data_IF_822700216859
#
_entry.id   IF_822700216859
#
_cell.length_a   1.000
_cell.length_b   1.000
_cell.length_c   1.000
_cell.angle_alpha   90.00
_cell.angle_beta   90.00
_cell.angle_gamma   90.00
#
_symmetry.space_group_name_H-M   'P 1'
#
loop_
_entity.id
_entity.type
_entity.pdbx_description
1 polymer ?
#
# COMPACT_ATOMS: atom_id res chain seq x y z
N UNK A 1 -0.61 -10.32 -23.56
CA UNK A 1 -0.42 -9.54 -22.65
C UNK A 1 0.25 -10.25 -21.24
N UNK A 2 1.44 -9.50 -20.67
CA UNK A 2 1.89 -10.33 -19.63
C UNK A 2 2.30 -9.48 -18.53
N UNK A 3 1.21 -10.22 -17.50
CA UNK A 3 0.79 -9.95 -16.30
C UNK A 3 1.81 -10.12 -15.16
N UNK A 4 2.24 -8.69 -14.70
CA UNK A 4 3.54 -8.47 -13.47
C UNK A 4 2.58 -8.98 -12.49
N UNK A 5 3.02 -9.39 -11.45
CA UNK A 5 2.19 -9.40 -9.89
C UNK A 5 3.39 -8.65 -8.83
N UNK A 6 2.62 -7.76 -8.27
CA UNK A 6 3.40 -7.02 -7.16
C UNK A 6 3.28 -8.25 -5.86
N UNK A 7 4.54 -8.08 -4.71
CA UNK A 7 4.65 -8.90 -3.93
C UNK A 7 3.76 -8.61 -2.55
N UNK A 8 3.23 -9.24 -2.27
CA UNK A 8 1.51 -8.50 -1.14
C UNK A 8 2.27 -8.00 -0.55
N UNK A 9 1.67 -6.83 0.08
CA UNK A 9 1.12 -5.94 1.08
C UNK A 9 2.65 -4.77 0.68
N UNK A 10 3.06 -4.66 -0.69
CA UNK A 10 4.08 -3.80 -0.56
C UNK A 10 3.38 -2.78 -1.87
N UNK A 11 2.76 -2.23 -1.74
CA UNK A 11 1.34 -0.93 -2.25
C UNK A 11 2.96 0.13 -3.19
N UNK A 12 4.01 0.19 -2.17
CA UNK A 12 4.98 0.79 -3.25
C UNK A 12 5.08 0.62 -4.61
N UNK A 13 5.18 -0.65 -5.30
CA UNK A 13 5.13 -1.07 -6.60
C UNK A 13 4.29 -0.27 -7.52
N UNK A 14 2.92 0.14 -6.60
CA UNK A 14 1.83 0.48 -7.32
C UNK A 14 1.57 1.84 -7.46
N UNK A 15 2.52 2.60 -6.99
CA UNK A 15 2.69 3.86 -6.33
C UNK A 15 2.45 5.01 -7.66
N UNK A 16 2.50 4.54 -8.73
CA UNK A 16 1.92 5.51 -9.89
C UNK A 16 0.45 5.81 -9.55
N UNK A 17 -0.41 4.56 -9.72
CA UNK A 17 -2.02 4.45 -9.55
C UNK A 17 -2.59 4.76 -8.50
N UNK A 18 -1.69 5.02 -6.95
CA UNK A 18 -2.07 5.33 -5.85
C UNK A 18 -1.60 6.71 -5.57
N UNK A 19 -0.37 7.60 -6.39
CA UNK A 19 -0.67 8.77 -6.75
C UNK A 19 -1.63 9.72 -7.29
N UNK A 20 -1.79 9.11 -8.62
CA UNK A 20 -3.28 9.50 -9.44
C UNK A 20 -4.43 9.19 -8.68
N UNK A 21 -4.75 8.38 -7.77
CA UNK A 21 -5.57 7.93 -7.13
C UNK A 21 -5.92 9.38 -5.91
N UNK A 22 -4.98 9.44 -5.06
CA UNK A 22 -4.58 10.46 -4.20
C UNK A 22 -4.97 11.79 -5.22
N UNK A 23 -4.27 12.54 -5.90
CA UNK A 23 -4.77 13.61 -6.55
C UNK A 23 -6.57 13.53 -7.23
N UNK A 24 -6.88 12.54 -7.81
CA UNK A 24 -8.05 12.63 -7.92
C UNK A 24 -9.20 12.82 -6.78
N UNK A 25 -8.56 12.09 -6.29
CA UNK A 25 -9.29 12.70 -4.80
C UNK A 25 -9.76 13.60 -4.33
N UNK A 26 -8.23 14.22 -4.31
CA UNK A 26 -8.25 15.68 -4.03
C UNK A 26 -9.41 16.75 -4.93
N UNK A 27 -9.04 16.52 -6.36
CA UNK A 27 -9.91 17.28 -6.75
C UNK A 27 -11.64 16.99 -7.01
N UNK A 28 -11.38 15.98 -6.43
CA UNK A 28 -13.15 15.16 -6.58
C UNK A 28 -13.92 15.98 -5.27
N UNK A 29 -13.07 16.00 -4.03
CA UNK A 29 -13.37 16.27 -2.83
C UNK A 29 -13.78 17.95 -3.10
N UNK A 30 -13.11 18.69 -3.61
CA UNK A 30 -13.44 20.25 -3.83
C UNK A 30 -15.07 20.49 -4.70
N UNK A 31 -15.33 19.39 -5.23
CA UNK A 31 -16.80 19.50 -5.87
C UNK A 31 -18.07 18.54 -5.56
N UNK A 32 -17.64 17.55 -5.01
CA UNK A 32 -18.73 16.50 -4.73
C UNK A 32 -19.66 17.21 -3.74
N UNK A 33 -21.41 17.00 -3.51
CA UNK A 33 -21.72 17.42 -2.70
C UNK A 33 -21.27 16.81 -1.63
N UNK A 34 -22.79 17.45 -0.70
CA UNK A 34 -22.22 17.38 0.83
C UNK A 34 -22.36 15.63 1.19
N UNK A 35 -23.45 14.49 0.52
CA UNK A 35 -23.98 13.58 0.44
C UNK A 35 -22.99 12.60 -0.39
N UNK A 36 -21.77 13.10 -0.83
CA UNK A 36 -21.07 11.97 -2.10
C UNK A 36 -22.01 11.60 -3.22
N UNK A 37 -22.85 11.94 -3.33
CA UNK A 37 -23.99 11.03 -4.80
C UNK A 37 -23.57 11.21 -5.76
N UNK A 38 -22.93 12.76 -6.22
CA UNK A 38 -22.78 13.22 -7.95
C UNK A 38 -21.45 13.14 -8.27
N UNK A 39 -20.14 12.15 -7.34
CA UNK A 39 -18.80 12.54 -7.83
C UNK A 39 -18.47 11.76 -9.21
N UNK A 40 -19.47 10.70 -9.65
CA UNK A 40 -19.29 10.41 -11.14
C UNK A 40 -19.36 11.25 -12.25
N UNK A 41 -20.48 12.43 -11.79
CA UNK A 41 -20.97 13.32 -12.86
C UNK A 41 -19.87 14.71 -12.66
N UNK A 42 -19.01 14.57 -11.83
CA UNK A 42 -18.29 15.31 -11.67
C UNK A 42 -16.28 14.55 -12.32
N UNK A 43 -16.45 13.34 -12.30
CA UNK A 43 -14.88 12.66 -12.82
C UNK A 43 -14.29 13.07 -14.57
N UNK A 44 -15.10 13.56 -15.33
CA UNK A 44 -15.05 13.66 -16.33
C UNK A 44 -14.03 14.65 -16.28
N UNK A 45 -14.73 15.99 -15.71
CA UNK A 45 -14.15 17.39 -15.76
C UNK A 45 -12.54 17.08 -14.79
N UNK A 46 -12.95 16.68 -13.65
CA UNK A 46 -11.50 16.05 -12.61
C UNK A 46 -10.55 15.29 -13.54
N UNK A 47 -10.92 14.67 -14.52
CA UNK A 47 -9.87 13.79 -15.60
C UNK A 47 -9.05 14.96 -16.38
N UNK A 48 -10.23 15.11 -17.18
CA UNK A 48 -10.00 16.56 -18.14
C UNK A 48 -8.70 17.80 -17.52
N UNK A 49 -9.10 17.98 -15.71
CA UNK A 49 -8.12 18.95 -15.16
C UNK A 49 -7.10 17.97 -15.20
N UNK A 50 -6.71 17.19 -14.90
CA UNK A 50 -5.88 16.55 -14.20
C UNK A 50 -4.68 15.96 -16.00
N UNK A 51 -5.69 15.85 -17.27
CA UNK A 51 -4.72 15.75 -18.09
C UNK A 51 -4.25 17.18 -18.52
N UNK A 52 -5.15 17.76 -18.45
CA UNK A 52 -4.52 19.30 -18.82
C UNK A 52 -3.35 20.34 -17.69
N UNK A 53 -3.14 19.79 -16.63
CA UNK A 53 -2.31 20.35 -15.40
C UNK A 53 -0.60 19.60 -15.84
N UNK A 54 0.52 20.64 -15.92
CA UNK A 54 1.48 20.14 -15.69
C UNK A 54 2.01 19.46 -14.79
N UNK A 55 3.00 18.51 -14.41
CA UNK A 55 2.91 17.39 -13.30
C UNK A 55 4.33 17.64 -13.44
N UNK A 56 4.86 17.82 -11.93
CA UNK A 56 6.41 18.37 -11.88
C UNK A 56 7.22 17.22 -11.97
N UNK A 57 6.81 15.71 -11.81
CA UNK A 57 7.83 15.22 -12.55
C UNK A 57 7.95 15.22 -13.93
N UNK A 58 7.21 15.12 -14.92
CA UNK A 58 7.15 15.38 -16.22
C UNK A 58 7.94 16.87 -16.77
N UNK A 59 7.28 17.47 -16.47
CA UNK A 59 7.90 18.90 -16.73
C UNK A 59 6.59 19.58 -17.38
N UNK A 60 5.42 18.88 -18.03
CA UNK A 60 4.37 18.78 -18.95
C UNK A 60 3.31 18.12 -18.92
N UNK A 61 2.35 18.63 -19.23
CA UNK A 61 0.94 18.16 -19.33
C UNK A 61 0.98 16.83 -19.75
N UNK A 62 -0.11 15.76 -19.18
CA UNK A 62 -0.13 14.38 -19.60
C UNK A 62 -0.62 14.65 -20.84
N UNK A 63 -1.65 15.53 -21.63
CA UNK A 63 -2.29 15.48 -22.79
C UNK A 63 -1.16 16.12 -23.60
N UNK A 64 -0.38 17.34 -23.50
CA UNK A 64 0.84 16.99 -24.28
C UNK A 64 1.81 16.39 -24.88
N UNK A 65 2.00 15.47 -23.46
CA UNK A 65 2.97 14.19 -23.84
C UNK A 65 2.43 13.41 -24.62
N UNK A 66 1.05 13.13 -25.13
CA UNK A 66 0.67 12.53 -25.60
C UNK A 66 0.18 12.61 -27.21
N UNK A 67 -0.17 13.47 -27.28
CA UNK A 67 -0.99 14.13 -28.18
C UNK A 67 0.50 15.58 -28.80
N UNK A 68 1.34 15.70 -28.71
CA UNK A 68 2.07 17.19 -28.75
C UNK A 68 1.98 17.85 -28.89
N UNK A 69 0.63 18.46 -28.53
CA UNK A 69 -0.05 19.69 -28.07
C UNK A 69 -1.00 20.24 -27.30
N UNK A 70 -0.58 20.98 -26.43
CA UNK A 70 -1.98 21.95 -25.59
C UNK A 70 -3.26 21.04 -25.59
N UNK A 71 -4.24 20.86 -25.02
CA UNK A 71 -5.82 20.73 -25.28
C UNK A 71 -5.91 22.29 -25.25
N UNK A 72 -7.08 22.54 -26.43
CA UNK A 72 -7.87 24.04 -26.66
C UNK A 72 -9.20 23.84 -25.45
N UNK A 73 -8.88 24.45 -24.57
CA UNK A 73 -9.61 24.55 -23.48
C UNK A 73 -10.54 26.08 -23.68
N UNK A 74 -12.11 26.43 -23.32
CA UNK A 74 -12.61 27.37 -23.59
C UNK A 74 -12.08 28.50 -23.74
N UNK A 75 -10.75 29.04 -22.93
CA UNK A 75 -10.32 29.95 -22.46
C UNK A 75 -9.38 30.60 -23.59
N UNK A 76 -8.95 29.17 -24.62
CA UNK A 76 -7.99 29.38 -25.55
C UNK A 76 -8.99 29.82 -26.41
N UNK A 77 -10.40 29.32 -26.91
CA UNK A 77 -11.27 29.66 -27.77
C UNK A 77 -11.70 31.07 -27.41
N UNK A 78 -11.54 31.62 -26.59
CA UNK A 78 -12.26 32.95 -26.09
C UNK A 78 -11.61 34.07 -26.14
N UNK A 79 -10.64 33.82 -26.97
CA UNK A 79 -9.85 34.82 -27.71
C UNK A 79 -8.21 35.10 -27.28
N UNK A 80 -7.65 33.75 -26.98
CA UNK A 80 -6.41 34.31 -26.32
C UNK A 80 -5.57 33.39 -27.24
N UNK A 81 -6.15 33.29 -28.75
CA UNK A 81 -5.18 32.69 -29.92
C UNK A 81 -3.73 34.11 -29.79
N UNK A 82 -2.74 33.48 -30.09
CA UNK A 82 -1.55 33.96 -31.01
C UNK A 82 -2.07 34.18 -32.40
N UNK A 83 -2.02 34.71 -33.26
CA UNK A 83 -1.97 34.18 -34.63
C UNK A 83 -1.94 32.90 -35.10
N UNK A 84 -3.11 31.76 -35.41
CA UNK A 84 -3.20 30.94 -35.96
C UNK A 84 -2.40 31.14 -37.28
N UNK A 85 -0.94 30.51 -37.53
CA UNK A 85 -0.22 30.70 -38.66
C UNK A 85 -1.38 29.68 -39.29
N UNK A 86 -1.51 30.02 -40.19
CA UNK A 86 -1.99 29.41 -41.75
C UNK A 86 -0.40 28.39 -42.13
N UNK A 87 -0.79 27.14 -41.38
CA UNK A 87 0.20 26.27 -42.04
C UNK A 87 -0.08 25.51 -42.49
N UNK A 88 0.03 25.13 -43.95
CA UNK A 88 0.27 23.75 -44.86
C UNK A 88 -0.07 22.47 -44.29
N UNK A 89 -1.29 22.09 -44.30
CA UNK A 89 -1.01 20.38 -43.76
C UNK A 89 -0.06 19.48 -43.54
N UNK A 90 1.08 19.37 -44.79
CA UNK A 90 2.24 18.71 -44.35
C UNK A 90 3.06 19.31 -43.17
N UNK A 91 2.93 20.38 -43.77
CA UNK A 91 4.10 21.23 -42.67
C UNK A 91 3.25 20.63 -41.01
N UNK A 92 2.31 20.98 -41.03
CA UNK A 92 1.66 20.66 -39.82
C UNK A 92 1.99 19.09 -39.19
N UNK A 93 1.84 18.25 -40.16
CA UNK A 93 1.78 17.15 -39.37
C UNK A 93 3.32 16.73 -39.62
N UNK A 94 4.43 17.20 -40.34
CA UNK A 94 5.84 17.09 -39.90
C UNK A 94 6.09 17.88 -38.24
N UNK A 95 5.70 18.94 -37.86
CA UNK A 95 5.73 19.26 -37.05
C UNK A 95 5.66 18.79 -35.46
N UNK A 96 4.24 18.10 -35.89
CA UNK A 96 3.57 17.45 -34.91
C UNK A 96 4.65 16.24 -34.63
N UNK A 97 5.26 15.20 -35.60
CA UNK A 97 5.64 14.57 -35.32
C UNK A 97 6.68 14.30 -34.67
N UNK A 98 7.53 15.71 -35.11
CA UNK A 98 8.97 16.39 -34.24
C UNK A 98 8.58 16.60 -33.38
N UNK A 99 7.94 17.52 -32.79
CA UNK A 99 6.99 17.53 -31.15
C UNK A 99 6.40 16.59 -30.31
N UNK A 100 6.11 15.67 -30.69
CA UNK A 100 5.98 14.33 -30.36
C UNK A 100 7.38 13.78 -29.60
N UNK A 101 8.06 13.23 -30.67
CA UNK A 101 9.65 12.78 -30.39
C UNK A 101 10.14 13.41 -29.36
N UNK A 102 10.32 15.11 -29.81
CA UNK A 102 11.14 15.51 -28.76
C UNK A 102 10.06 15.54 -27.20
N UNK A 103 8.81 15.70 -27.46
CA UNK A 103 8.81 15.72 -25.88
C UNK A 103 8.69 14.20 -25.33
N UNK A 104 8.46 12.93 -26.19
CA UNK A 104 8.64 12.07 -25.60
C UNK A 104 9.84 11.96 -24.49
N UNK A 105 11.21 12.37 -25.54
CA UNK A 105 12.21 12.16 -24.79
C UNK A 105 12.62 13.11 -23.97
N UNK A 106 12.30 14.25 -23.81
CA UNK A 106 12.03 15.02 -22.42
C UNK A 106 11.50 14.66 -21.60
N UNK A 107 10.43 13.78 -21.85
CA UNK A 107 9.16 13.52 -21.02
C UNK A 107 9.94 12.30 -20.11
N UNK A 108 10.72 11.39 -20.81
CA UNK A 108 11.60 10.19 -20.38
C UNK A 108 12.84 11.08 -19.51
N UNK A 109 13.27 12.04 -20.31
CA UNK A 109 14.59 12.35 -19.02
C UNK A 109 14.25 12.74 -17.96
N UNK A 110 13.01 13.36 -17.92
CA UNK A 110 12.46 13.90 -16.52
C UNK A 110 11.89 12.99 -15.86
N UNK A 111 11.16 12.38 -16.12
CA UNK A 111 10.88 11.05 -15.32
C UNK A 111 11.98 10.28 -14.62
N UNK A 112 13.11 9.82 -15.42
CA UNK A 112 14.11 9.45 -14.99
C UNK A 112 14.60 10.13 -14.08
N UNK A 113 15.19 11.51 -14.27
CA UNK A 113 15.80 12.50 -13.09
C UNK A 113 15.02 12.50 -11.84
N UNK A 114 13.74 12.46 -11.51
CA UNK A 114 12.61 12.18 -10.94
C UNK A 114 12.91 11.18 -10.04
N UNK A 115 12.85 10.19 -10.97
CA UNK A 115 13.16 8.77 -10.17
C UNK A 115 14.40 8.53 -9.20
N UNK A 116 15.46 8.94 -9.81
CA UNK A 116 16.82 8.74 -9.58
C UNK A 116 16.75 10.00 -8.00
N UNK A 117 16.17 11.19 -7.96
CA UNK A 117 15.72 12.17 -7.27
C UNK A 117 15.25 11.65 -6.08
N UNK A 118 14.08 10.61 -6.65
CA UNK A 118 13.35 9.84 -5.44
C UNK A 118 13.89 8.87 -4.80
N UNK A 119 14.89 8.10 -5.84
CA UNK A 119 15.71 7.17 -5.07
C UNK A 119 16.65 7.15 -4.14
N UNK A 120 17.18 8.78 -4.50
CA UNK A 120 18.48 8.98 -3.62
C UNK A 120 17.78 9.66 -2.68
N UNK A 121 16.54 9.84 -2.13
CA UNK A 121 16.17 10.57 -0.88
C UNK A 121 15.37 9.41 -0.47
N UNK A 122 14.76 8.50 -0.55
CA UNK A 122 14.39 7.35 -0.23
C UNK A 122 15.72 6.51 0.52
N UNK A 123 16.54 6.31 -0.25
CA UNK A 123 17.86 5.35 0.24
C UNK A 123 18.83 6.21 1.36
N UNK A 124 18.72 7.41 1.15
CA UNK A 124 19.68 8.25 2.38
C UNK A 124 18.59 8.09 3.88
N UNK A 125 17.52 8.48 3.42
CA UNK A 125 16.04 8.31 4.73
C UNK A 125 16.40 6.80 5.46
N UNK A 126 16.49 5.71 4.38
CA UNK A 126 15.92 4.26 4.61
C UNK A 126 17.76 3.65 5.31
N UNK A 127 19.01 4.73 5.09
CA UNK A 127 19.85 3.69 5.26
C UNK A 127 20.12 2.92 4.23
N UNK A 128 19.98 2.91 3.35
CA UNK A 128 19.65 1.51 2.53
C UNK A 128 21.55 0.83 2.12
N UNK A 129 22.45 1.80 2.14
CA UNK A 129 23.50 1.57 2.01
C UNK A 129 23.88 0.83 3.54
N UNK A 130 23.63 1.31 4.11
CA UNK A 130 24.12 -0.01 6.04
C UNK A 130 23.01 -0.95 6.16
N UNK A 131 22.13 -1.10 5.14
CA UNK A 131 20.90 -1.92 5.16
C UNK A 131 21.64 -3.36 5.09
N UNK A 132 22.00 -4.47 6.02
CA UNK A 132 22.40 -5.46 6.30
C UNK A 132 21.45 -6.28 4.66
N UNK A 133 22.27 -6.64 3.28
CA UNK A 133 21.42 -7.72 2.58
C UNK A 133 21.48 -9.21 3.51
N UNK A 134 20.23 -9.87 3.49
CA UNK A 134 20.28 -11.13 3.87
C UNK A 134 20.70 -12.44 2.60
N UNK A 135 21.66 -13.14 3.26
CA UNK A 135 22.39 -14.26 2.99
C UNK A 135 21.14 -15.52 2.51
N UNK A 136 21.10 -16.60 2.09
CA UNK A 136 20.66 -17.84 2.06
C UNK A 136 20.95 -18.63 3.59
N UNK A 137 20.31 -19.16 3.78
CA UNK A 137 20.04 -19.85 5.44
C UNK A 137 19.93 -18.55 6.82
N UNK A 138 20.25 -17.24 6.28
CA UNK A 138 19.87 -16.58 7.45
C UNK A 138 18.83 -16.15 8.44
N UNK A 139 18.76 -16.23 9.84
CA UNK A 139 17.08 -16.33 10.43
C UNK A 139 16.72 -15.45 10.07
N UNK A 140 15.59 -14.51 9.96
CA UNK A 140 14.51 -13.69 9.57
C UNK A 140 13.59 -13.37 10.14
N UNK A 141 12.70 -12.30 10.86
CA UNK A 141 11.55 -11.94 11.54
C UNK A 141 10.49 -11.41 10.04
N UNK A 142 9.29 -11.88 10.04
CA UNK A 142 8.75 -11.12 9.10
C UNK A 142 7.16 -10.45 9.91
N UNK A 143 7.74 -9.25 9.31
CA UNK A 143 6.65 -8.19 9.65
C UNK A 143 4.96 -8.50 9.27
N UNK A 144 4.32 -9.34 9.81
CA UNK A 144 2.94 -9.72 9.15
C UNK A 144 1.65 -8.84 10.03
N UNK A 145 1.43 -7.96 9.13
CA UNK A 145 0.37 -7.27 9.13
C UNK A 145 -1.01 -7.54 9.19
N UNK A 146 -1.05 -9.24 9.08
CA UNK A 146 -2.67 -9.68 8.68
C UNK A 146 -2.84 -9.79 10.49
N UNK A 147 -3.99 -9.40 11.01
CA UNK A 147 -4.60 -9.97 12.42
C UNK A 147 -5.71 -11.08 12.39
N UNK A 148 -4.85 -11.88 12.56
CA UNK A 148 -6.03 -12.91 12.96
C UNK A 148 -7.80 -12.24 13.49
N UNK A 149 -8.67 -12.79 12.48
CA UNK A 149 -10.18 -12.61 12.93
C UNK A 149 -10.95 -12.79 14.26
N UNK A 150 -10.95 -11.69 15.23
CA UNK A 150 -11.40 -12.44 16.86
C UNK A 150 -9.86 -11.41 17.53
N UNK A 151 -8.93 -11.24 17.16
CA UNK A 151 -8.14 -10.06 18.18
C UNK A 151 -8.08 -9.01 17.52
N UNK A 152 -7.39 -8.32 18.63
CA UNK A 152 -7.43 -6.78 18.37
C UNK A 152 -5.76 -6.44 17.49
N UNK A 153 -5.88 -5.77 16.89
CA UNK A 153 -4.22 -5.00 16.28
C UNK A 153 -3.44 -4.63 16.79
N UNK A 154 -4.54 -3.77 18.23
CA UNK A 154 -3.63 -2.82 19.44
C UNK A 154 -2.51 -4.46 20.14
N UNK A 155 -2.85 -5.80 20.56
CA UNK A 155 -2.21 -6.53 21.16
C UNK A 155 -1.79 -7.65 20.44
N UNK A 156 -1.67 -7.49 18.88
CA UNK A 156 -1.04 -8.29 18.17
C UNK A 156 0.69 -8.17 17.73
N UNK A 157 1.08 -9.21 17.94
CA UNK A 157 2.48 -9.06 17.31
C UNK A 157 2.85 -9.21 16.14
N UNK A 158 3.36 -7.77 15.64
CA UNK A 158 3.26 -8.05 14.25
C UNK A 158 4.77 -8.35 13.54
N UNK A 159 5.36 -8.92 14.16
CA UNK A 159 6.81 -9.65 14.13
C UNK A 159 6.54 -11.17 13.89
N UNK A 160 6.26 -11.86 13.33
CA UNK A 160 5.86 -13.38 13.20
C UNK A 160 7.38 -13.92 12.94
N UNK A 161 8.09 -15.09 13.44
CA UNK A 161 9.51 -15.94 13.29
C UNK A 161 9.87 -16.86 14.08
N UNK A 162 10.29 -17.33 13.73
CA UNK A 162 12.02 -17.11 13.19
C UNK A 162 11.57 -18.09 11.56
N UNK A 163 11.94 -17.36 10.53
CA UNK A 163 11.62 -17.70 9.00
C UNK A 163 13.46 -17.83 8.46
N UNK A 164 13.32 -18.56 7.63
CA UNK A 164 15.22 -18.71 7.59
C UNK A 164 14.46 -18.40 5.24
N UNK A 165 15.61 -17.47 5.04
CA UNK A 165 15.73 -17.38 4.21
C UNK A 165 16.43 -18.57 3.08
N UNK A 166 15.45 -19.08 1.83
CA UNK A 166 16.07 -19.66 0.97
C UNK A 166 16.31 -19.58 0.14
N UNK A 167 16.11 -18.36 -1.27
CA UNK A 167 16.67 -17.73 -2.18
C UNK A 167 16.38 -15.99 -2.05
N UNK A 168 17.39 -15.52 -3.03
CA UNK A 168 16.97 -13.97 -3.32
C UNK A 168 16.35 -14.30 -4.93
N UNK A 169 15.33 -13.85 -4.66
CA UNK A 169 14.72 -13.30 -5.90
C UNK A 169 15.01 -12.40 -6.89
N UNK A 170 15.47 -11.30 -5.84
CA UNK A 170 16.04 -9.79 -7.06
C UNK A 170 16.83 -9.47 -5.87
N UNK A 171 17.06 -8.00 -6.16
CA UNK A 171 17.55 -6.89 -5.76
C UNK A 171 16.69 -6.47 -4.05
N UNK A 172 15.66 -6.76 -4.10
CA UNK A 172 14.69 -6.59 -3.05
C UNK A 172 14.28 -7.50 -2.75
N UNK A 173 13.63 -8.72 -2.91
CA UNK A 173 12.62 -9.54 -2.56
C UNK A 173 13.51 -11.12 -2.51
N UNK A 174 12.41 -11.64 -0.92
CA UNK A 174 12.98 -12.73 -0.56
C UNK A 174 12.16 -13.48 -0.42
N UNK A 175 12.97 -15.46 -0.68
CA UNK A 175 11.97 -15.80 -0.55
C UNK A 175 12.18 -16.83 0.81
N UNK A 176 11.25 -16.95 1.74
CA UNK A 176 11.44 -17.27 3.15
C UNK A 176 10.52 -18.72 3.63
N UNK A 177 11.04 -19.21 4.17
CA UNK A 177 10.23 -20.56 4.88
C UNK A 177 10.35 -20.72 6.38
N UNK A 178 9.33 -20.90 7.14
CA UNK A 178 9.14 -20.90 8.69
C UNK A 178 9.91 -22.29 8.60
N UNK A 179 10.51 -22.12 10.07
CA UNK A 179 11.66 -23.06 10.52
C UNK A 179 10.75 -24.30 11.11
N UNK A 180 9.63 -23.61 12.14
CA UNK A 180 8.80 -24.79 12.68
C UNK A 180 7.35 -24.44 12.18
N UNK A 181 6.53 -25.85 11.63
CA UNK A 181 5.56 -25.58 11.55
C UNK A 181 4.88 -25.86 9.59
N UNK A 182 3.94 -26.62 9.38
CA UNK A 182 3.86 -27.00 7.93
C UNK A 182 2.90 -25.41 6.87
N UNK A 183 3.77 -24.26 7.80
CA UNK A 183 3.29 -23.20 6.81
C UNK A 183 3.65 -22.91 5.41
N UNK A 184 3.30 -22.88 4.13
CA UNK A 184 3.88 -22.40 2.92
C UNK A 184 4.93 -21.30 3.03
N UNK A 185 5.79 -21.43 2.37
CA UNK A 185 6.73 -20.84 1.94
C UNK A 185 6.29 -19.22 1.29
N UNK A 186 6.79 -18.30 1.45
CA UNK A 186 6.55 -17.11 0.68
C UNK A 186 6.98 -15.95 0.09
N UNK A 187 7.04 -15.61 -0.87
CA UNK A 187 8.05 -13.95 -1.58
C UNK A 187 7.54 -12.76 -0.59
N UNK A 188 8.37 -12.30 0.20
CA UNK A 188 8.28 -10.77 0.48
C UNK A 188 9.48 -10.13 0.45
N UNK A 189 9.11 -8.88 0.06
CA UNK A 189 9.91 -7.52 0.12
C UNK A 189 10.64 -7.35 1.66
N UNK A 190 11.74 -7.03 1.86
CA UNK A 190 13.09 -6.91 2.33
C UNK A 190 12.47 -5.63 3.40
N UNK A 191 11.68 -4.77 3.38
CA UNK A 191 11.24 -3.95 3.82
C UNK A 191 10.62 -4.71 5.52
N UNK A 192 9.82 -5.62 5.24
CA UNK A 192 9.05 -6.74 5.55
C UNK A 192 9.78 -7.67 6.61
N UNK A 193 11.20 -7.68 6.64
CA UNK A 193 12.15 -8.03 7.35
C UNK A 193 13.07 -7.71 7.92
N UNK A 194 13.44 -8.37 9.59
CA UNK A 194 14.45 -7.85 9.87
C UNK A 194 15.17 -9.56 10.65
N UNK A 195 16.61 -9.14 10.54
CA UNK A 195 17.51 -10.29 10.79
C UNK A 195 17.18 -10.56 12.69
N UNK A 196 16.62 -11.90 12.02
CA UNK A 196 16.58 -12.58 13.80
C UNK A 196 17.98 -13.27 14.77
N UNK A 197 18.48 -12.32 15.83
CA UNK A 197 19.87 -13.13 16.14
C UNK A 197 19.08 -14.70 16.80
N UNK A 198 20.46 -15.67 16.44
CA UNK A 198 20.77 -16.22 17.22
C UNK A 198 20.65 -16.33 18.76
N UNK A 199 19.94 -16.48 19.66
CA UNK A 199 19.72 -16.75 20.62
C UNK A 199 20.12 -18.14 20.57
N UNK A 200 21.75 -18.49 21.27
CA UNK A 200 22.13 -19.93 21.67
C UNK A 200 21.20 -20.79 22.40
N UNK A 201 20.72 -21.87 21.74
CA UNK A 201 19.78 -22.33 22.82
C UNK A 201 20.78 -22.73 23.85
N UNK A 202 20.50 -22.13 25.56
CA UNK A 202 21.29 -23.00 26.51
C UNK A 202 20.52 -24.68 26.76
N UNK A 203 21.38 -25.26 26.05
CA UNK A 203 21.29 -26.65 26.36
C UNK A 203 20.84 -26.61 28.31
N UNK A 204 19.81 -27.05 28.73
CA UNK A 204 19.44 -27.13 30.23
C UNK A 204 19.74 -28.65 30.24
N UNK A 205 20.96 -29.06 30.09
CA UNK A 205 21.40 -30.51 31.15
C UNK A 205 21.66 -30.20 32.32
N UNK A 206 20.88 -31.58 32.98
CA UNK A 206 21.07 -31.82 34.36
C UNK A 206 20.42 -30.89 35.44
N UNK A 207 19.33 -30.70 36.47
CA UNK A 207 19.49 -32.35 37.53
C UNK A 207 17.90 -32.46 37.91
N UNK A 208 17.64 -33.54 38.60
CA UNK A 208 16.64 -33.31 39.64
C UNK A 208 17.30 -33.10 40.76
N UNK A 209 17.20 -32.27 42.21
CA UNK A 209 17.35 -32.39 42.92
C UNK A 209 16.42 -32.31 44.28
N UNK A 210 15.76 -32.73 44.43
CA UNK A 210 14.62 -33.01 46.09
C UNK A 210 14.84 -31.73 46.50
N UNK A 211 13.51 -30.89 47.15
CA UNK A 211 14.07 -30.06 47.71
C UNK A 211 14.36 -30.61 49.17
N UNK A 212 15.37 -30.33 50.21
CA UNK A 212 15.63 -30.32 51.51
C UNK A 212 15.16 -29.49 52.28
N UNK A 213 14.60 -30.46 53.59
CA UNK A 213 13.42 -29.62 54.38
C UNK A 213 14.59 -28.27 55.00
N UNK A 214 14.22 -27.49 55.22
CA UNK A 214 14.63 -26.27 56.13
C UNK A 214 13.61 -25.61 57.23
N UNK A 215 14.08 -26.28 58.30
CA UNK A 215 13.42 -26.24 59.68
C UNK A 215 13.52 -24.84 59.72
N UNK A 216 12.16 -24.64 60.06
CA UNK A 216 11.66 -22.95 60.83
C UNK A 216 12.96 -22.90 62.38
N UNK A 217 12.94 -21.75 62.42
CA UNK A 217 13.78 -21.33 63.72
C UNK A 217 13.01 -19.85 63.96
N UNK A 218 12.03 -19.73 64.93
CA UNK A 218 11.53 -18.31 64.95
C UNK A 218 12.01 -17.31 66.22
N UNK A 219 11.33 -15.94 65.91
CA UNK A 219 12.18 -15.24 66.83
C UNK A 219 11.00 -14.02 66.48
N UNK A 220 10.30 -14.04 67.17
CA UNK A 220 8.84 -13.15 67.72
C UNK A 220 9.70 -12.09 67.90
N UNK A 221 8.80 -10.97 67.40
CA UNK A 221 9.06 -9.67 67.70
C UNK A 221 7.39 -8.82 67.57
N UNK A 222 7.30 -8.75 68.55
CA UNK A 222 5.50 -8.86 68.65
C UNK A 222 5.47 -6.32 68.31
N UNK A 223 4.46 -6.09 67.24
CA UNK A 223 3.26 -5.11 67.43
C UNK A 223 2.62 -5.12 66.75
N UNK A 224 1.86 -4.73 66.88
CA UNK A 224 0.01 -4.46 66.70
C UNK A 224 -0.94 -4.56 65.50
N UNK A 225 -1.37 -4.68 65.28
CA UNK A 225 -2.39 -4.37 64.16
C UNK A 225 -3.57 -3.07 64.23
N UNK A 226 -3.94 -2.21 63.91
CA UNK A 226 -4.87 -1.71 63.52
C UNK A 226 -5.76 -1.81 63.01
N UNK A 227 -6.80 -2.21 63.22
CA UNK A 227 -7.92 -2.59 61.79
C UNK A 227 -8.65 -1.42 61.53
N UNK A 228 -8.82 -1.36 60.55
CA UNK A 228 -9.59 -0.06 59.48
C UNK A 228 -10.74 -0.91 58.44
N UNK A 229 -11.67 -0.63 58.86
CA UNK A 229 -13.19 -1.55 58.54
C UNK A 229 -13.55 -0.67 57.79
N UNK A 230 -13.78 -0.55 56.49
CA UNK A 230 -14.89 0.30 56.09
C UNK A 230 -15.83 -0.71 54.54
N UNK A 231 -16.70 -0.83 54.86
CA UNK A 231 -18.01 -0.95 54.15
C UNK A 231 -18.21 -1.08 52.73
N UNK A 232 -18.59 -1.76 51.66
CA UNK A 232 -19.03 -1.84 50.31
C UNK A 232 -20.19 -0.88 50.76
N UNK A 233 -20.69 -0.08 49.92
CA UNK A 233 -21.89 0.04 49.74
C UNK A 233 -22.41 0.06 48.01
N UNK A 234 -23.23 -0.90 47.77
CA UNK A 234 -23.38 -1.66 46.55
C UNK A 234 -25.10 -0.44 46.52
N UNK A 235 -25.21 -0.10 45.26
CA UNK A 235 -26.20 0.50 44.53
C UNK A 235 -26.67 0.52 43.14
N UNK A 236 -27.87 0.59 42.78
CA UNK A 236 -28.24 -0.12 41.46
C UNK A 236 -28.41 0.41 40.38
N UNK A 237 -28.13 -0.36 39.09
CA UNK A 237 -28.51 -0.37 37.55
C UNK A 237 -29.57 0.89 37.45
N UNK A 238 -29.13 1.06 36.09
CA UNK A 238 -29.51 2.62 35.41
C UNK A 238 -29.44 1.89 33.47
N UNK A 239 -29.74 1.06 32.82
CA UNK A 239 -30.08 1.66 31.32
C UNK A 239 -28.84 1.41 30.25
N UNK A 240 -29.16 0.07 29.65
CA UNK A 240 -28.59 -0.19 28.45
C UNK A 240 -28.77 0.47 27.66
N UNK A 241 -27.65 1.16 26.66
CA UNK A 241 -28.02 1.74 25.01
C UNK A 241 -27.08 1.01 24.53
N UNK A 242 -27.99 0.35 23.72
CA UNK A 242 -27.47 -0.70 22.58
C UNK A 242 -27.22 0.31 21.36
N UNK A 243 -25.98 0.93 21.07
CA UNK A 243 -25.87 1.31 19.99
C UNK A 243 -25.35 0.55 18.77
N UNK A 244 -25.64 -0.29 18.46
CA UNK A 244 -25.91 -1.08 16.87
C UNK A 244 -25.72 0.50 16.11
N UNK A 245 -24.42 0.62 15.51
CA UNK A 245 -24.16 1.67 13.86
C UNK A 245 -23.81 0.05 13.30
N UNK A 246 -25.47 0.31 12.41
CA UNK A 246 -25.45 -0.88 11.24
C UNK A 246 -24.32 0.04 10.51
N UNK A 247 -23.60 -0.46 9.74
CA UNK A 247 -23.12 -0.34 8.89
C UNK A 247 -23.90 0.05 7.50
N UNK A 248 -23.67 0.78 6.61
CA UNK A 248 -24.31 1.07 5.48
C UNK A 248 -23.90 -0.08 4.33
N UNK A 249 -25.19 -0.42 3.97
CA UNK A 249 -25.26 -1.57 2.88
C UNK A 249 -24.69 -0.72 1.59
N UNK A 250 -23.98 -1.23 1.03
CA UNK A 250 -23.27 -0.46 -0.59
C UNK A 250 -24.18 -1.37 -1.52
N UNK A 251 -25.09 -0.62 -2.00
CA UNK A 251 -26.11 -1.27 -3.10
C UNK A 251 -24.86 -0.67 -4.59
N UNK A 252 -24.86 -1.52 -4.86
CA UNK A 252 -23.89 -1.57 -6.70
C UNK A 252 -25.25 -1.26 -7.50
N UNK A 253 -24.85 0.41 -8.08
CA UNK A 253 -25.56 0.88 -9.12
C UNK A 253 -24.70 0.32 -10.36
N UNK A 254 -25.46 -0.75 -11.48
CA UNK A 254 -25.02 -0.76 -12.74
C UNK A 254 -24.79 0.89 -13.26
N UNK A 255 -23.71 1.12 -13.87
CA UNK A 255 -23.69 2.31 -15.28
C UNK A 255 -24.75 1.77 -16.43
N UNK A 256 -25.44 2.50 -16.29
CA UNK A 256 -26.38 2.59 -17.95
C UNK A 256 -25.98 2.26 -18.76
N UNK A 257 -24.35 2.58 -19.18
CA UNK A 257 -24.28 3.00 -20.39
C UNK A 257 -23.15 1.29 -21.02
N UNK A 258 -23.64 0.21 -20.44
CA UNK A 258 -22.98 -1.05 -21.28
C UNK A 258 -23.84 -1.99 -21.82
N UNK A 259 -24.95 -1.70 -22.55
CA UNK A 259 -26.08 -2.73 -23.36
C UNK A 259 -25.54 -2.21 -24.81
N UNK A 260 -24.35 -2.03 -25.26
CA UNK A 260 -24.23 -2.09 -26.64
C UNK A 260 -23.14 -2.94 -26.70
N UNK A 261 -22.65 -3.71 -25.76
CA UNK A 261 -21.85 -5.27 -26.04
C UNK A 261 -22.77 -6.66 -26.09
N UNK A 262 -23.12 -6.82 -27.22
CA UNK A 262 -23.59 -7.87 -28.17
C UNK A 262 -22.32 -9.36 -27.38
N UNK A 263 -22.45 -9.79 -25.76
CA UNK A 263 -21.56 -11.13 -25.67
C UNK A 263 -21.97 -12.14 -27.09
N UNK A 264 -21.09 -12.08 -28.13
CA UNK A 264 -21.24 -13.31 -28.77
C UNK A 264 -20.96 -14.34 -28.06
N UNK A 265 -21.81 -15.37 -27.69
CA UNK A 265 -21.30 -16.39 -27.40
C UNK A 265 -20.81 -17.32 -28.21
N UNK A 266 -19.37 -17.32 -28.20
CA UNK A 266 -18.77 -18.71 -29.30
C UNK A 266 -19.56 -20.15 -28.93
N UNK A 267 -19.77 -20.68 -29.59
CA UNK A 267 -20.37 -22.05 -28.70
C UNK A 267 -18.91 -22.58 -29.36
N UNK A 268 -18.33 -23.34 -28.56
CA UNK A 268 -16.96 -24.27 -28.92
C UNK A 268 -17.67 -25.97 -28.60
N UNK A 269 -18.56 -26.28 -30.34
CA UNK A 269 -18.44 -27.51 -30.96
C UNK A 269 -17.15 -28.30 -31.41
N UNK A 270 -17.38 -29.65 -31.43
CA UNK A 270 -16.43 -30.44 -31.86
C UNK A 270 -15.14 -30.26 -32.81
N UNK A 271 -14.14 -30.75 -32.22
CA UNK A 271 -12.96 -31.85 -33.47
C UNK A 271 -12.71 -32.84 -32.46
N UNK A 272 -12.89 -33.74 -32.29
CA UNK A 272 -12.80 -35.57 -32.24
C UNK A 272 -12.57 -35.69 -33.50
N UNK A 273 -11.40 -35.84 -34.85
CA UNK A 273 -11.44 -37.36 -35.51
C UNK A 273 -9.82 -36.78 -35.37
#
# INVERSE_FOLDING_TARGET
MEKLRTSPYHPQTDGQVERLNRTLKGILTAYVNKDHTDWDVHLPLALFAYRNSVHSSSGVSPFRAVYGREASTPLVLMGTQTEAKEQFISNYCDELEKSLKDGQRFVKEKISEAQRKQKKGYDDRNNIDKSTSFKVGDRVWLNDTAVPKGLSRKFHLQWAGPYMVLNRLGGTNYHIKPKSGNRKSKVVHRNRLKSAPCRPRVEEGMSTCSPKETQHTALQTNEPMVHHQENLVVQPAHQERTNTLRRSTRQRRQPDRYQDYNLHEVEIEDALN
#
